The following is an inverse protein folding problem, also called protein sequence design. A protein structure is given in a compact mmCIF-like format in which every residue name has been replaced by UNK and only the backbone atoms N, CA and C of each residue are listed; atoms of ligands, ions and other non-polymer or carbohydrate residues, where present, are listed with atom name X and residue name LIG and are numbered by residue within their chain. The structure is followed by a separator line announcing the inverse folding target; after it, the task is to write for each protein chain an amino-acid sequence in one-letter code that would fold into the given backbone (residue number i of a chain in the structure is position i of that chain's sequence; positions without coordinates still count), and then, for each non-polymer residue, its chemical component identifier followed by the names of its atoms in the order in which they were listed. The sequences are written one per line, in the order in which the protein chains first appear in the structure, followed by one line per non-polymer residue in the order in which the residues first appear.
data_IF_798854653022
#
_entry.id   IF_798854653022
#
_cell.length_a   1.000
_cell.length_b   1.000
_cell.length_c   1.000
_cell.angle_alpha   90.00
_cell.angle_beta   90.00
_cell.angle_gamma   90.00
#
_symmetry.space_group_name_H-M   'P 1'
#
loop_
_entity.id
_entity.type
_entity.pdbx_description
1 polymer ?
#
# COMPACT_ATOMS: atom_id res chain seq x y z
N UNK A 1 1.15 -2.17 23.40
CA UNK A 1 1.24 -1.22 21.80
C UNK A 1 2.70 -0.55 21.97
N UNK A 2 3.49 -0.54 21.39
CA UNK A 2 4.49 0.26 20.61
C UNK A 2 3.96 1.19 19.76
N UNK A 3 4.03 2.20 20.30
CA UNK A 3 3.66 4.24 19.19
C UNK A 3 4.63 4.72 18.71
N UNK A 4 4.98 5.01 17.86
CA UNK A 4 5.55 6.32 16.99
C UNK A 4 4.65 7.26 16.51
N UNK A 5 5.23 8.28 16.70
CA UNK A 5 4.40 9.71 16.80
C UNK A 5 5.19 10.63 15.09
N UNK A 6 4.34 11.12 14.41
CA UNK A 6 4.86 11.67 13.18
C UNK A 6 4.92 12.92 14.09
N UNK A 7 5.53 14.08 12.99
CA UNK A 7 5.87 15.60 13.50
C UNK A 7 4.70 16.14 13.47
N UNK A 8 3.81 15.85 13.46
CA UNK A 8 2.64 16.62 12.92
C UNK A 8 1.91 15.89 14.22
N UNK A 9 1.86 14.77 15.04
CA UNK A 9 1.69 14.88 16.12
C UNK A 9 0.70 13.58 15.95
N UNK A 10 0.11 12.68 14.65
CA UNK A 10 -0.30 11.56 14.29
C UNK A 10 0.37 10.74 15.46
N UNK A 11 -0.64 9.41 15.83
CA UNK A 11 0.18 8.31 16.57
C UNK A 11 -0.07 7.36 15.25
N UNK A 12 1.24 6.40 15.30
CA UNK A 12 1.47 5.41 13.89
C UNK A 12 1.51 4.26 15.05
N UNK A 13 1.01 3.67 14.49
CA UNK A 13 1.21 1.74 15.08
C UNK A 13 1.60 0.81 14.16
N UNK A 14 2.44 -0.02 14.03
CA UNK A 14 2.41 -1.33 13.52
C UNK A 14 1.11 -2.09 13.42
N UNK A 15 0.59 -2.81 12.84
CA UNK A 15 -0.24 -3.90 12.54
C UNK A 15 -0.21 -4.95 13.48
N UNK A 16 1.01 -5.46 13.68
CA UNK A 16 1.29 -6.69 14.19
C UNK A 16 1.45 -5.99 16.21
N UNK A 17 1.35 -4.80 16.32
CA UNK A 17 1.05 -4.51 17.74
C UNK A 17 -0.18 -4.85 18.03
N UNK A 18 -1.29 -5.67 17.02
CA UNK A 18 -2.26 -5.42 17.80
C UNK A 18 -2.81 -7.10 17.24
N UNK A 19 -1.88 -8.00 16.39
CA UNK A 19 -1.93 -9.35 16.82
C UNK A 19 -2.25 -9.80 17.83
N UNK A 20 -1.32 -9.55 19.07
CA UNK A 20 -2.02 -10.54 20.56
C UNK A 20 -3.57 -9.78 21.11
N UNK A 21 -4.08 -8.69 20.70
CA UNK A 21 -5.42 -8.27 20.93
C UNK A 21 -6.20 -9.05 20.09
N UNK A 22 -6.18 -9.01 18.50
CA UNK A 22 -7.17 -9.72 17.36
C UNK A 22 -6.98 -11.01 17.23
N UNK A 23 -5.99 -11.44 17.78
CA UNK A 23 -5.86 -13.07 17.32
C UNK A 23 -6.24 -13.91 16.17
N UNK A 24 -7.37 -14.80 16.23
CA UNK A 24 -7.44 -15.13 14.35
C UNK A 24 -7.58 -14.24 13.54
N UNK A 25 -8.83 -13.08 14.59
CA UNK A 25 -9.17 -11.80 13.32
C UNK A 25 -8.15 -11.16 12.71
N UNK A 26 -6.99 -11.47 13.07
CA UNK A 26 -5.77 -10.51 12.86
C UNK A 26 -5.82 -10.66 11.49
N UNK A 27 -5.56 -11.95 10.91
CA UNK A 27 -5.82 -12.07 9.05
C UNK A 27 -6.27 -11.17 8.67
N UNK A 28 -8.14 -11.13 9.16
CA UNK A 28 -8.53 -10.47 8.54
C UNK A 28 -9.04 -8.75 8.69
N UNK A 29 -8.17 -8.43 9.63
CA UNK A 29 -8.13 -6.63 10.13
C UNK A 29 -7.00 -6.62 8.92
N UNK A 30 -6.11 -7.41 8.87
CA UNK A 30 -4.52 -7.21 7.60
C UNK A 30 -5.57 -7.03 6.13
N UNK A 31 -6.43 -8.23 5.64
CA UNK A 31 -7.01 -8.32 4.81
C UNK A 31 -7.64 -7.00 4.12
N UNK A 32 -8.43 -6.78 5.87
CA UNK A 32 -9.37 -5.25 5.18
C UNK A 32 -8.82 -4.03 5.03
N UNK A 33 -7.53 -4.06 6.34
CA UNK A 33 -7.09 -2.75 5.68
C UNK A 33 -6.10 -2.53 4.77
N UNK A 34 -5.57 -3.88 4.11
CA UNK A 34 -5.02 -3.43 2.41
C UNK A 34 -5.95 -3.49 1.46
N UNK A 35 -7.57 -3.98 1.38
CA UNK A 35 -8.48 -3.58 0.68
C UNK A 35 -8.70 -1.93 0.50
N UNK A 36 -8.88 -1.79 1.99
CA UNK A 36 -9.37 -0.05 2.26
C UNK A 36 -8.09 1.03 1.06
N UNK A 37 -6.98 0.61 2.00
CA UNK A 37 -5.92 1.61 1.51
C UNK A 37 -5.41 1.30 -0.39
N UNK A 38 -6.05 -0.41 -1.00
CA UNK A 38 -5.62 -0.47 -2.42
C UNK A 38 -7.06 0.31 -2.76
N UNK A 39 -8.05 0.41 -2.41
CA UNK A 39 -9.31 0.89 -3.37
C UNK A 39 -9.68 2.02 -2.93
N UNK A 40 -9.54 2.63 -1.91
CA UNK A 40 -10.25 4.30 -1.68
C UNK A 40 -8.81 4.76 -1.12
N UNK A 41 -8.98 6.05 -1.40
CA UNK A 41 -8.55 7.47 -1.28
C UNK A 41 -8.82 8.02 0.41
N UNK A 42 -8.55 7.21 1.43
CA UNK A 42 -8.70 8.15 2.95
C UNK A 42 -7.86 8.21 3.57
N UNK A 43 -8.03 9.14 4.67
CA UNK A 43 -6.87 9.28 5.67
C UNK A 43 -7.50 8.24 6.75
N UNK A 44 -6.09 7.75 7.66
CA UNK A 44 -6.53 6.91 8.76
C UNK A 44 -6.16 7.74 10.19
N UNK A 45 -6.99 8.11 10.79
CA UNK A 45 -7.34 8.48 12.14
C UNK A 45 -7.62 7.41 13.27
N UNK A 46 -6.00 7.62 13.67
CA UNK A 46 -5.79 6.06 14.66
C UNK A 46 -5.96 6.97 16.38
N UNK A 47 -6.31 6.05 17.02
CA UNK A 47 -6.23 6.85 18.23
C UNK A 47 -5.56 5.82 19.08
N UNK A 48 -4.27 5.34 18.60
CA UNK A 48 -3.32 4.34 19.44
C UNK A 48 -4.34 3.46 20.19
N UNK A 49 -5.11 2.89 20.57
CA UNK A 49 -5.39 2.11 21.45
C UNK A 49 -6.52 0.89 20.89
N UNK A 50 -7.86 1.57 20.03
CA UNK A 50 -9.05 0.79 19.77
C UNK A 50 -9.56 1.09 18.57
N UNK A 51 -9.40 2.28 17.97
CA UNK A 51 -10.28 2.65 16.67
C UNK A 51 -9.49 3.38 16.05
N UNK A 52 -9.73 2.83 14.62
CA UNK A 52 -9.38 2.91 13.42
C UNK A 52 -10.39 3.69 12.46
N UNK A 53 -10.17 5.21 11.97
CA UNK A 53 -11.32 6.08 11.41
C UNK A 53 -10.49 6.17 10.20
N UNK A 54 -11.74 5.82 8.72
CA UNK A 54 -11.34 6.43 7.84
C UNK A 54 -11.86 7.11 7.38
N UNK A 55 -11.38 8.56 6.97
CA UNK A 55 -12.12 9.98 6.45
C UNK A 55 -11.19 10.38 5.17
N UNK A 56 -12.11 10.55 4.79
CA UNK A 56 -11.83 11.32 3.17
C UNK A 56 -12.70 12.57 2.87
N UNK A 57 -12.10 13.86 2.35
CA UNK A 57 -12.99 15.41 2.91
C UNK A 57 -14.09 15.38 3.74
N UNK A 58 -13.51 15.20 4.76
CA UNK A 58 -13.98 15.73 5.67
C UNK A 58 -15.55 14.67 6.25
N UNK A 59 -15.76 13.59 5.57
CA UNK A 59 -16.82 12.75 5.85
C UNK A 59 -16.07 11.15 6.37
N UNK A 60 -16.88 10.23 6.97
CA UNK A 60 -16.72 9.12 7.86
C UNK A 60 -17.12 8.28 6.51
N UNK A 61 -15.83 7.30 5.81
CA UNK A 61 -15.77 6.24 4.72
C UNK A 61 -16.41 4.82 5.55
N UNK A 62 -15.49 4.51 7.08
CA UNK A 62 -15.64 3.67 7.74
C UNK A 62 -15.17 3.94 9.09
N UNK A 63 -15.47 3.20 9.97
CA UNK A 63 -14.63 3.09 11.50
C UNK A 63 -14.67 1.74 11.59
N UNK A 64 -13.58 1.18 12.43
CA UNK A 64 -12.99 -0.03 13.07
C UNK A 64 -12.88 0.00 14.24
N UNK A 65 -13.73 -0.74 15.26
CA UNK A 65 -13.69 -0.74 16.72
C UNK A 65 -12.56 -2.06 16.94
N UNK A 66 -11.76 -2.22 17.53
CA UNK A 66 -10.81 -3.66 18.04
C UNK A 66 -11.63 -3.82 19.70
N UNK A 67 -11.52 -5.26 19.55
CA UNK A 67 -12.11 -5.68 20.74
C UNK A 67 -11.22 -7.24 20.70
N UNK A 68 -11.02 -7.97 21.85
CA UNK A 68 -10.61 -9.29 22.09
C UNK A 68 -10.91 -10.53 20.93
N UNK A 69 -10.18 -10.56 20.52
CA UNK A 69 -10.02 -11.71 19.35
C UNK A 69 -10.69 -11.51 18.00
N UNK A 70 -11.82 -10.09 18.21
CA UNK A 70 -12.60 -9.70 17.09
C UNK A 70 -12.57 -8.32 16.91
N UNK A 71 -13.35 -7.77 15.66
CA UNK A 71 -13.39 -6.19 15.51
C UNK A 71 -14.79 -5.97 14.64
N UNK A 72 -15.66 -5.00 15.34
CA UNK A 72 -16.54 -4.59 14.50
C UNK A 72 -16.31 -3.47 13.50
N UNK A 73 -16.63 -3.42 12.57
CA UNK A 73 -16.53 -2.52 11.19
C UNK A 73 -17.93 -1.87 10.81
N UNK A 74 -17.69 -0.18 11.01
CA UNK A 74 -18.80 0.12 10.74
C UNK A 74 -19.08 1.09 9.38
N UNK A 75 -19.91 1.38 8.23
CA UNK A 75 -19.95 1.73 7.12
C UNK A 75 -21.11 2.22 6.60
N UNK A 76 -21.36 3.58 7.04
CA UNK A 76 -22.62 4.18 6.74
C UNK A 76 -23.91 3.56 7.92
N UNK A 77 -24.82 3.04 7.59
CA UNK A 77 -25.67 1.99 8.84
C UNK A 77 -25.66 0.65 8.91
N UNK A 78 -24.45 0.16 8.21
CA UNK A 78 -23.98 -1.29 8.48
C UNK A 78 -23.12 -1.37 9.54
N UNK A 79 -23.09 -2.64 10.17
CA UNK A 79 -22.01 -2.75 11.47
C UNK A 79 -21.54 -4.11 11.04
N UNK A 80 -20.52 -4.48 11.03
CA UNK A 80 -20.03 -5.65 10.85
C UNK A 80 -19.05 -6.58 11.92
N UNK A 81 -19.65 -7.16 12.52
CA UNK A 81 -18.51 -7.70 14.01
C UNK A 81 -17.86 -8.80 13.07
N UNK A 82 -16.26 -9.02 12.92
CA UNK A 82 -15.57 -9.52 12.50
C UNK A 82 -14.69 -10.59 13.20
N UNK A 83 -14.80 -11.65 13.55
CA UNK A 83 -13.97 -12.94 13.83
C UNK A 83 -12.89 -13.28 12.98
N UNK A 84 -13.35 -13.53 11.87
CA UNK A 84 -12.52 -14.26 10.74
C UNK A 84 -12.73 -13.65 9.30
N UNK A 85 -12.45 -14.21 7.90
CA UNK A 85 -12.25 -13.44 6.91
C UNK A 85 -13.85 -13.61 6.28
N UNK A 86 -15.24 -14.97 6.65
CA UNK A 86 -16.06 -14.97 6.93
C UNK A 86 -16.78 -13.83 5.88
N UNK A 87 -16.66 -13.01 6.55
CA UNK A 87 -17.49 -11.69 6.07
C UNK A 87 -16.72 -10.58 5.33
N UNK A 88 -16.02 -10.70 5.02
CA UNK A 88 -15.05 -9.60 4.40
C UNK A 88 -15.54 -9.30 2.87
N UNK A 89 -15.82 -10.56 1.76
CA UNK A 89 -16.28 -10.29 0.75
C UNK A 89 -17.63 -9.35 0.80
N UNK A 90 -18.85 -9.38 1.98
CA UNK A 90 -19.63 -8.59 2.07
C UNK A 90 -19.14 -7.17 3.00
N UNK A 91 -18.06 -7.59 3.37
CA UNK A 91 -17.96 -5.68 3.71
C UNK A 91 -17.46 -5.25 2.61
N UNK A 92 -16.78 -5.78 1.78
CA UNK A 92 -15.86 -5.57 0.09
C UNK A 92 -17.22 -4.50 -0.29
N UNK A 93 -17.93 -5.39 -0.56
CA UNK A 93 -19.32 -5.14 -2.16
C UNK A 93 -19.95 -4.06 -0.88
N UNK A 94 -19.92 -3.96 0.53
CA UNK A 94 -20.84 -2.90 1.18
C UNK A 94 -19.79 -1.44 0.85
N UNK A 95 -18.28 -1.64 1.07
CA UNK A 95 -17.51 -0.44 0.98
C UNK A 95 -17.90 0.25 -0.36
N UNK A 96 -17.86 -0.54 -1.50
CA UNK A 96 -18.01 -0.67 -2.76
C UNK A 96 -19.35 0.22 -3.00
N UNK A 97 -19.80 0.15 -2.69
CA UNK A 97 -21.46 0.73 -2.91
C UNK A 97 -21.76 1.73 -2.38
N UNK A 98 -21.41 1.92 -1.18
CA UNK A 98 -21.43 3.40 0.33
C UNK A 98 -20.35 4.32 0.15
N UNK A 99 -19.09 3.96 -0.36
CA UNK A 99 -18.24 4.79 -0.65
C UNK A 99 -18.23 6.03 -2.31
N UNK A 100 -18.51 6.74 -2.32
CA UNK A 100 -18.63 7.66 -3.63
C UNK A 100 -17.30 7.60 -4.42
N UNK A 101 -17.67 7.62 -5.73
CA UNK A 101 -16.85 7.14 -6.79
C UNK A 101 -15.30 8.23 -6.46
N UNK A 102 -15.79 9.17 -6.27
CA UNK A 102 -14.42 9.79 -6.06
C UNK A 102 -14.08 9.80 -5.17
N UNK A 103 -13.94 9.02 -4.09
CA UNK A 103 -12.85 8.36 -2.99
C UNK A 103 -12.69 7.32 -3.29
N UNK A 104 -12.97 6.65 -4.43
CA UNK A 104 -12.84 5.75 -5.19
C UNK A 104 -11.13 5.79 -5.45
N UNK A 105 -9.97 4.56 -5.70
CA UNK A 105 -8.67 5.12 -5.73
C UNK A 105 -8.78 5.44 -7.35
N UNK A 106 -8.33 5.97 -8.43
CA UNK A 106 -8.47 6.07 -9.62
C UNK A 106 -7.63 4.88 -10.25
N UNK A 107 -8.28 4.02 -11.32
CA UNK A 107 -7.96 2.54 -11.93
C UNK A 107 -6.58 2.73 -12.48
N UNK A 108 -5.62 4.14 -12.92
CA UNK A 108 -4.71 4.39 -13.72
C UNK A 108 -3.49 4.25 -12.30
N UNK A 109 -3.81 4.06 -11.19
CA UNK A 109 -3.28 4.24 -9.85
C UNK A 109 -3.32 3.07 -9.66
N UNK A 110 -3.71 2.17 -10.23
CA UNK A 110 -3.61 0.22 -9.51
C UNK A 110 -2.97 -0.39 -10.88
N UNK A 111 -3.19 0.40 -12.07
CA UNK A 111 -2.59 -0.57 -13.16
C UNK A 111 -1.04 -0.12 -13.85
N UNK A 112 -0.65 -0.67 -14.64
CA UNK A 112 0.44 0.10 -15.43
C UNK A 112 -0.34 0.61 -17.42
N UNK A 113 0.32 1.12 -17.55
CA UNK A 113 0.18 1.49 -19.21
C UNK A 113 0.52 0.44 -19.96
N UNK A 114 0.26 -0.38 -20.74
CA UNK A 114 1.03 -1.14 -21.40
C UNK A 114 1.84 -0.52 -22.79
N UNK A 115 0.71 0.64 -22.89
CA UNK A 115 1.30 1.21 -24.02
C UNK A 115 2.80 1.91 -24.02
N UNK A 116 3.06 1.95 -23.01
CA UNK A 116 4.56 2.46 -22.43
C UNK A 116 5.27 1.66 -21.88
N UNK A 117 5.69 0.27 -22.25
CA UNK A 117 6.51 -1.51 -21.68
C UNK A 117 7.61 -1.00 -21.27
N UNK A 118 8.32 0.45 -21.62
CA UNK A 118 9.38 0.80 -21.06
C UNK A 118 9.42 1.61 -19.84
N UNK A 119 8.42 2.00 -19.58
CA UNK A 119 7.87 3.03 -18.26
C UNK A 119 8.32 2.26 -17.14
N UNK A 120 7.52 1.01 -17.24
CA UNK A 120 7.23 0.30 -15.81
C UNK A 120 7.62 -0.94 -15.71
N UNK A 121 8.90 -1.38 -16.15
CA UNK A 121 9.58 -2.43 -16.27
C UNK A 121 9.90 -3.42 -15.54
N UNK A 122 9.84 -3.45 -14.04
CA UNK A 122 9.50 -3.72 -12.73
C UNK A 122 8.47 -4.46 -12.36
N UNK A 123 7.08 -3.78 -13.16
CA UNK A 123 5.85 -3.30 -12.42
C UNK A 123 5.65 -2.13 -11.81
N UNK A 124 6.54 -1.90 -10.82
CA UNK A 124 6.59 -0.95 -9.47
C UNK A 124 6.07 0.27 -10.19
N UNK A 125 4.82 0.80 -9.59
CA UNK A 125 4.49 2.84 -9.93
C UNK A 125 5.50 3.81 -9.66
N UNK A 126 6.93 3.53 -10.04
CA UNK A 126 7.81 4.78 -9.81
C UNK A 126 7.38 6.42 -10.31
N UNK A 127 6.42 6.20 -10.77
CA UNK A 127 5.88 7.61 -11.29
C UNK A 127 4.69 8.25 -10.24
N UNK A 128 3.98 7.25 -9.32
CA UNK A 128 3.75 7.95 -8.07
C UNK A 128 4.80 7.53 -6.66
N UNK A 129 5.74 6.78 -7.12
CA UNK A 129 6.71 6.62 -5.78
C UNK A 129 7.24 7.88 -5.91
N UNK A 130 7.10 8.46 -4.52
CA UNK A 130 8.16 9.63 -4.06
C UNK A 130 9.34 9.80 -3.93
N UNK A 131 10.36 8.74 -4.09
CA UNK A 131 11.85 8.56 -3.82
C UNK A 131 11.65 8.80 -5.43
N UNK A 132 11.11 8.30 -6.45
CA UNK A 132 11.29 8.34 -8.32
C UNK A 132 11.24 9.85 -8.82
N UNK A 133 11.19 11.00 -7.98
CA UNK A 133 10.25 12.49 -8.12
C UNK A 133 11.74 13.27 -8.61
N UNK A 134 12.81 12.82 -9.07
CA UNK A 134 13.95 13.70 -9.86
C UNK A 134 13.27 13.86 -11.37
N UNK A 135 12.38 13.10 -11.36
CA UNK A 135 11.18 13.60 -12.62
C UNK A 135 10.52 14.94 -13.28
N UNK A 136 10.34 15.47 -11.78
CA UNK A 136 9.45 16.10 -11.71
C UNK A 136 11.18 17.92 -11.40
N UNK A 137 10.96 18.54 -12.22
CA UNK A 137 12.39 19.48 -11.89
C UNK A 137 12.29 20.76 -11.13
N UNK A 138 10.70 20.51 -10.69
CA UNK A 138 10.01 22.00 -9.71
C UNK A 138 10.16 21.15 -8.44
N UNK A 139 10.18 20.48 -7.84
CA UNK A 139 9.26 20.21 -6.54
C UNK A 139 10.49 18.56 -5.32
N UNK A 140 11.44 19.36 -5.45
CA UNK A 140 12.62 19.05 -4.54
C UNK A 140 12.17 19.04 -3.27
N UNK A 141 11.24 20.06 -2.87
CA UNK A 141 10.87 19.73 -0.94
C UNK A 141 10.25 18.50 -0.58
N UNK A 142 9.65 17.77 -1.40
CA UNK A 142 9.08 15.97 -1.14
C UNK A 142 9.99 14.94 -1.34
N UNK A 143 10.71 14.97 -2.22
CA UNK A 143 12.09 14.36 -2.24
C UNK A 143 12.82 14.36 -1.30
N UNK A 144 13.41 15.84 -0.14
CA UNK A 144 13.81 15.30 0.61
C UNK A 144 13.44 15.00 2.01
N UNK A 145 11.35 14.36 2.11
CA UNK A 145 11.03 13.43 3.38
C UNK A 145 11.43 12.49 3.28
N UNK A 146 11.40 12.06 1.62
CA UNK A 146 11.45 10.43 1.69
C UNK A 146 11.74 9.44 2.54
N UNK A 147 12.78 9.82 2.93
CA UNK A 147 13.86 8.39 3.98
C UNK A 147 12.59 8.37 5.45
N UNK A 148 12.51 10.07 5.82
CA UNK A 148 11.28 10.17 7.25
C UNK A 148 9.97 9.51 6.25
N UNK A 149 9.40 9.64 5.84
CA UNK A 149 8.02 9.59 5.33
C UNK A 149 8.12 7.76 5.12
N UNK A 150 8.90 7.33 4.49
CA UNK A 150 9.32 5.95 4.07
C UNK A 150 9.45 5.08 5.13
N UNK A 151 10.12 5.45 6.12
CA UNK A 151 10.39 5.20 7.62
C UNK A 151 8.91 4.80 8.38
N UNK A 152 8.31 6.43 8.61
CA UNK A 152 7.15 6.36 9.15
C UNK A 152 6.04 5.29 8.65
N UNK A 153 6.12 5.23 7.82
CA UNK A 153 5.26 3.92 6.43
C UNK A 153 5.48 2.58 6.99
N UNK A 154 6.83 2.31 7.20
CA UNK A 154 7.23 0.79 7.29
C UNK A 154 8.70 0.36 8.74
N UNK A 155 8.25 1.28 9.65
CA UNK A 155 8.85 1.27 10.82
C UNK A 155 9.42 -0.15 11.23
N UNK A 156 8.14 -0.83 11.43
CA UNK A 156 8.15 -2.23 11.69
C UNK A 156 7.17 -3.53 11.21
N UNK A 157 7.49 -3.03 9.77
CA UNK A 157 6.49 -4.06 8.45
C UNK A 157 7.28 -5.41 8.23
N UNK A 158 8.55 -5.23 8.04
CA UNK A 158 9.10 -6.73 8.11
C UNK A 158 9.89 -6.94 8.94
N UNK A 159 9.52 -8.43 9.56
CA UNK A 159 10.09 -8.92 10.50
C UNK A 159 11.94 -9.34 10.23
N UNK A 160 12.77 -9.11 11.37
CA UNK A 160 13.66 -9.05 11.04
C UNK A 160 14.94 -8.11 10.58
N UNK A 161 14.20 -6.86 10.47
CA UNK A 161 14.70 -5.57 9.23
C UNK A 161 14.32 -4.27 10.53
N UNK A 162 15.37 -3.88 11.00
CA UNK A 162 15.55 -2.59 11.52
C UNK A 162 15.10 -1.29 10.67
N UNK A 163 14.21 -0.71 10.62
CA UNK A 163 14.36 0.19 9.56
C UNK A 163 14.67 1.81 10.61
N UNK A 164 15.71 2.36 9.98
CA UNK A 164 15.94 3.11 10.88
C UNK A 164 15.71 4.77 9.72
N UNK A 165 15.28 5.39 10.98
CA UNK A 165 15.27 7.03 10.70
C UNK A 165 16.17 7.47 9.81
N UNK A 166 15.60 8.26 8.23
CA UNK A 166 16.79 8.65 7.60
C UNK A 166 16.39 10.20 6.96
N UNK A 167 17.41 11.26 7.24
CA UNK A 167 16.68 12.43 7.01
C UNK A 167 17.70 12.79 6.04
N UNK A 168 17.89 11.89 5.11
CA UNK A 168 18.97 12.46 4.20
C UNK A 168 17.87 12.65 2.92
N UNK A 169 18.66 13.46 1.60
CA UNK A 169 17.74 13.22 0.54
C UNK A 169 17.54 12.23 -0.46
N UNK A 170 16.55 11.22 -0.63
CA UNK A 170 16.61 10.12 -1.88
C UNK A 170 16.33 9.80 -3.23
N UNK A 171 17.52 10.11 -3.50
CA UNK A 171 17.01 10.36 -5.34
C UNK A 171 17.35 8.99 -5.97
N UNK A 172 16.11 8.24 -5.75
CA UNK A 172 16.01 6.85 -6.35
C UNK A 172 16.42 7.47 -8.10
N UNK A 173 17.68 6.38 -8.84
CA UNK A 173 18.31 6.67 -10.27
C UNK A 173 16.66 6.23 -10.78
N UNK A 174 15.94 5.87 -10.69
CA UNK A 174 14.73 5.19 -11.84
C UNK A 174 15.55 3.65 -12.62
N UNK A 175 14.50 3.15 -12.89
CA UNK A 175 14.32 1.67 -13.56
C UNK A 175 15.80 2.12 -14.49
N UNK A 176 15.21 2.85 -15.59
CA UNK A 176 16.09 3.70 -16.62
C UNK A 176 17.47 3.80 -16.32
N UNK A 177 18.20 4.20 -15.09
CA UNK A 177 19.62 4.56 -14.84
C UNK A 177 19.87 3.49 -14.40
N UNK A 178 19.15 2.88 -13.22
CA UNK A 178 19.28 1.41 -12.87
C UNK A 178 20.13 0.13 -13.75
N UNK A 179 19.23 0.34 -15.06
CA UNK A 179 20.10 -0.92 -16.36
C UNK A 179 20.95 -0.58 -16.63
N UNK A 180 22.16 0.73 -16.32
CA UNK A 180 23.29 0.87 -16.64
C UNK A 180 24.18 0.33 -15.71
N UNK A 181 23.97 0.65 -14.66
CA UNK A 181 24.65 -0.31 -13.67
C UNK A 181 24.48 -1.88 -12.90
N UNK A 182 23.77 -2.67 -13.75
CA UNK A 182 23.50 -3.59 -13.92
C UNK A 182 23.13 -4.95 -12.50
N UNK A 183 22.78 -3.92 -11.53
CA UNK A 183 22.71 -5.22 -10.31
C UNK A 183 21.19 -4.55 -10.13
N UNK A 184 20.44 -4.81 -10.94
CA UNK A 184 18.79 -4.57 -11.53
C UNK A 184 18.27 -5.95 -11.35
N UNK A 185 17.90 -7.08 -10.29
CA UNK A 185 17.72 -8.06 -10.59
C UNK A 185 15.78 -8.21 -11.62
N UNK A 186 15.45 -7.19 -11.98
CA UNK A 186 14.17 -7.48 -12.50
C UNK A 186 14.62 -7.53 -14.28
N UNK A 187 15.92 -7.22 -14.40
CA UNK A 187 16.34 -6.82 -15.54
C UNK A 187 16.03 -7.97 -16.49
N UNK A 188 17.22 -8.73 -16.20
CA UNK A 188 17.82 -10.02 -16.75
C UNK A 188 16.76 -11.34 -16.91
N UNK A 189 15.84 -11.64 -16.00
CA UNK A 189 14.65 -12.31 -16.35
C UNK A 189 14.04 -12.34 -17.48
N UNK A 190 13.41 -11.07 -17.71
CA UNK A 190 12.07 -10.72 -18.56
C UNK A 190 13.02 -11.15 -19.88
N UNK A 191 13.91 -10.49 -19.55
CA UNK A 191 14.95 -10.37 -21.39
C UNK A 191 15.44 -12.17 -21.40
N UNK A 192 15.52 -12.44 -20.54
CA UNK A 192 15.96 -14.18 -21.19
C UNK A 192 14.83 -14.88 -21.25
N UNK A 193 13.56 -14.67 -20.81
CA UNK A 193 12.38 -15.21 -21.15
C UNK A 193 11.79 -14.67 -22.75
N UNK A 194 12.45 -14.06 -22.88
CA UNK A 194 11.82 -13.47 -24.21
C UNK A 194 10.10 -11.99 -24.02
N UNK A 195 10.22 -11.34 -22.78
CA UNK A 195 9.49 -10.91 -22.07
C UNK A 195 9.85 -9.15 -21.93
N UNK A 196 9.05 -8.53 -22.50
CA UNK A 196 9.48 -6.95 -22.67
C UNK A 196 9.54 -5.99 -21.34
N UNK A 197 8.87 -6.64 -19.92
CA UNK A 197 8.48 -6.60 -18.63
C UNK A 197 7.98 -7.47 -17.98
N UNK A 198 8.42 -7.49 -16.71
CA UNK A 198 8.12 -8.29 -15.68
C UNK A 198 6.22 -8.60 -15.80
N UNK A 199 5.60 -7.64 -16.02
CA UNK A 199 4.32 -7.92 -15.78
C UNK A 199 3.69 -8.59 -17.04
N UNK A 200 4.29 -8.38 -18.63
CA UNK A 200 4.07 -9.18 -19.29
C UNK A 200 4.36 -10.91 -19.07
N UNK A 201 5.77 -11.03 -18.45
CA UNK A 201 5.48 -12.85 -17.83
C UNK A 201 4.75 -13.16 -16.74
N UNK A 202 4.02 -12.35 -16.33
CA UNK A 202 2.91 -12.66 -15.55
C UNK A 202 3.16 -13.93 -14.28
N UNK A 203 4.59 -14.05 -14.08
CA UNK A 203 4.52 -15.38 -12.62
C UNK A 203 5.41 -14.61 -11.26
N UNK A 204 4.22 -13.18 -11.34
CA UNK A 204 5.11 -12.68 -9.77
C UNK A 204 4.67 -13.02 -8.69
N UNK A 205 3.73 -13.83 -8.79
CA UNK A 205 3.12 -14.60 -7.12
C UNK A 205 4.27 -15.78 -6.70
N UNK A 206 4.89 -16.02 -7.76
CA UNK A 206 6.22 -16.90 -7.62
C UNK A 206 7.35 -17.28 -7.75
N UNK A 207 7.87 -15.76 -8.19
CA UNK A 207 8.94 -14.66 -8.79
C UNK A 207 9.75 -14.11 -7.42
N UNK A 208 11.24 -14.34 -7.23
CA UNK A 208 11.90 -13.72 -6.02
C UNK A 208 12.19 -12.59 -6.44
N UNK A 209 11.26 -12.00 -7.58
CA UNK A 209 12.06 -10.82 -8.10
C UNK A 209 10.67 -10.18 -7.11
N UNK A 210 10.01 -10.47 -6.56
CA UNK A 210 8.42 -9.68 -6.01
C UNK A 210 8.49 -10.21 -4.18
N UNK A 211 9.88 -10.97 -3.94
CA UNK A 211 9.59 -11.48 -2.67
C UNK A 211 9.92 -10.53 -1.63
N UNK A 212 10.11 -9.04 -1.97
CA UNK A 212 9.93 -7.74 -1.39
C UNK A 212 9.17 -6.64 -1.76
N UNK A 213 8.14 -7.23 -2.48
CA UNK A 213 6.61 -6.75 -2.94
C UNK A 213 5.99 -6.36 -1.33
N UNK A 214 5.40 -5.47 -1.16
CA UNK A 214 4.54 -4.80 0.36
C UNK A 214 3.19 -5.22 -0.21
N UNK A 215 2.70 -5.96 1.17
CA UNK A 215 1.68 -6.10 1.07
C UNK A 215 0.60 -4.59 1.71
N UNK A 216 -0.03 -3.75 1.42
CA UNK A 216 -0.89 -2.61 1.89
C UNK A 216 -1.20 -2.74 3.16
N UNK A 217 -1.67 -3.64 3.91
CA UNK A 217 -2.10 -3.94 4.81
C UNK A 217 -0.85 -4.31 6.23
N UNK A 218 0.37 -4.14 5.61
CA UNK A 218 1.51 -4.28 6.59
C UNK A 218 2.32 -3.36 7.11
N UNK A 219 1.69 -1.64 6.68
CA UNK A 219 2.30 -0.68 6.95
C UNK A 219 1.82 0.34 8.23
N UNK A 220 2.31 0.90 8.87
CA UNK A 220 1.64 1.27 10.28
C UNK A 220 0.21 2.15 9.73
N UNK A 221 -0.11 1.96 11.05
CA UNK A 221 -2.01 2.65 10.79
C UNK A 221 -1.51 3.80 11.13
N UNK A 222 -2.57 4.96 10.94
CA UNK A 222 -2.45 6.48 11.20
C UNK A 222 -1.97 7.30 9.71
N UNK A 223 -1.29 6.44 8.58
CA UNK A 223 -0.70 7.04 7.69
C UNK A 223 -1.97 8.06 6.75
N UNK A 224 -1.88 8.62 6.02
CA UNK A 224 -2.50 9.11 5.28
C UNK A 224 -2.84 8.81 3.57
N UNK A 225 -3.93 9.67 3.19
CA UNK A 225 -4.20 9.18 2.10
C UNK A 225 -2.83 9.69 1.14
N UNK A 226 -2.63 10.28 1.05
CA UNK A 226 -1.15 10.50 0.04
C UNK A 226 0.26 9.54 0.33
N UNK A 227 0.15 9.76 1.85
CA UNK A 227 1.28 8.59 2.13
C UNK A 227 1.21 7.02 1.56
N UNK A 228 -0.36 6.80 1.41
CA UNK A 228 -0.49 5.59 1.27
C UNK A 228 -0.73 5.85 -0.29
N UNK A 229 -0.79 6.72 -1.60
CA UNK A 229 -0.39 6.85 -2.75
C UNK A 229 0.97 6.67 -3.14
N UNK A 230 1.71 7.84 -2.48
CA UNK A 230 3.06 7.87 -2.60
C UNK A 230 3.89 6.63 -2.00
N UNK A 231 3.77 6.25 -1.42
CA UNK A 231 4.64 5.18 -0.52
C UNK A 231 4.44 3.61 -0.29
N UNK A 232 2.83 3.53 -0.42
CA UNK A 232 2.12 2.18 -0.35
C UNK A 232 1.92 1.52 -1.55
N UNK A 233 1.13 2.24 -2.27
CA UNK A 233 0.45 1.36 -3.67
C UNK A 233 2.11 1.36 -4.65
N UNK A 234 2.73 2.10 -4.90
CA UNK A 234 3.76 1.86 -5.86
C UNK A 234 4.47 0.36 -5.72
N UNK A 235 4.43 -0.19 -4.20
CA UNK A 235 5.10 -1.25 -3.90
C UNK A 235 4.29 -2.41 -3.78
N UNK A 236 2.87 -2.58 -3.81
CA UNK A 236 1.91 -3.03 -3.87
C UNK A 236 1.72 -3.60 -5.07
N UNK A 237 3.12 -4.23 -5.58
CA UNK A 237 2.86 -5.15 -6.90
C UNK A 237 2.41 -6.44 -7.26
N UNK A 238 2.34 -7.11 -6.54
CA UNK A 238 1.36 -8.41 -6.51
C UNK A 238 -0.13 -8.13 -6.73
N UNK A 239 -0.66 -7.02 -5.75
CA UNK A 239 -2.20 -6.81 -5.94
C UNK A 239 -2.35 -6.13 -7.21
N UNK A 240 -1.41 -5.23 -7.42
CA UNK A 240 -2.05 -4.25 -8.93
C UNK A 240 -2.17 -5.09 -9.91
N UNK A 241 -1.21 -6.11 -9.93
CA UNK A 241 -0.91 -6.90 -11.32
C UNK A 241 -2.15 -8.18 -11.27
N UNK A 242 -2.92 -8.36 -10.53
CA UNK A 242 -3.41 -9.25 -9.96
C UNK A 242 -4.87 -8.60 -10.72
N UNK A 243 -5.13 -6.91 -10.26
CA UNK A 243 -5.95 -6.15 -10.54
C UNK A 243 -5.75 -5.88 -11.93
N UNK A 244 -4.72 -5.94 -12.56
CA UNK A 244 -4.59 -5.60 -14.54
C UNK A 244 -4.70 -6.96 -14.98
N UNK A 245 -4.50 -7.89 -14.26
CA UNK A 245 -4.98 -9.13 -15.29
C UNK A 245 -6.15 -9.76 -15.21
N UNK A 246 -7.04 -9.00 -14.24
CA UNK A 246 -7.69 -9.36 -14.16
C UNK A 246 -9.06 -8.64 -15.18
N UNK A 247 -8.45 -7.14 -15.41
CA UNK A 247 -8.96 -6.22 -16.29
C UNK A 247 -8.90 -6.70 -18.00
N UNK A 248 -7.68 -7.59 -18.17
CA UNK A 248 -7.63 -7.68 -19.30
C UNK A 248 -8.14 -9.05 -19.81
N UNK A 249 -8.59 -9.95 -18.68
CA UNK A 249 -9.85 -11.18 -19.13
C UNK A 249 -10.92 -10.32 -19.59
N UNK A 250 -11.61 -9.74 -19.08
CA UNK A 250 -12.53 -8.68 -19.15
C UNK A 250 -12.58 -8.32 -20.32
N UNK A 251 -11.76 -8.06 -21.42
CA UNK A 251 -11.81 -7.33 -22.56
C UNK A 251 -11.44 -7.94 -23.72
#
# INVERSE_FOLDING_TARGET
MYHIYADDGRILTSPKELEPLLKDSFTAFSKLLGHIRLFYMADEIWDGKASLIFSAGGEQLAAIMLDDGIFDIHIADEDFRIADETLLNIVFETLKKTVPSERHRPFEQLTVNLNEPNKFLCGRRCDLCLGSKKSDRNDFSESENFGYINWLCYHNCVPDINVERWDGVFNCPGCAETRKTKDCRYFPCPTEKGYANCVECGKYHSCDIYRDSHYPGQCNLGITAEEVTKLVIPYCDKERLDIFRNSIKQA
#
